data_IF_049020916034
#
_entry.id   IF_049020916034
#
_cell.length_a   1.000
_cell.length_b   1.000
_cell.length_c   1.000
_cell.angle_alpha   90.00
_cell.angle_beta   90.00
_cell.angle_gamma   90.00
#
_symmetry.space_group_name_H-M   'P 1'
#
loop_
_entity.id
_entity.type
_entity.pdbx_description
1 polymer ?
#
# COMPACT_ATOMS: atom_id res chain seq x y z
N UNK A 1 2.73 39.73 -11.00
CA UNK A 1 1.24 39.58 -11.98
C UNK A 1 1.12 38.48 -13.27
N UNK A 2 2.00 38.71 -13.95
CA UNK A 2 2.13 38.32 -15.46
C UNK A 2 2.02 36.74 -15.25
N UNK A 3 2.70 35.86 -14.38
CA UNK A 3 2.81 34.69 -14.04
C UNK A 3 1.45 33.81 -13.09
N UNK A 4 0.57 35.10 -12.83
CA UNK A 4 -0.52 34.30 -12.03
C UNK A 4 -1.64 34.43 -13.13
N UNK A 5 -1.70 35.32 -14.22
CA UNK A 5 -3.02 35.33 -14.72
C UNK A 5 -2.01 34.65 -16.17
N UNK A 6 -1.05 34.36 -16.45
CA UNK A 6 -0.64 32.98 -17.42
C UNK A 6 -1.13 31.85 -16.87
N UNK A 7 -0.83 31.47 -15.36
CA UNK A 7 -1.27 30.55 -14.99
C UNK A 7 -3.13 30.16 -15.09
N UNK A 8 -3.51 31.58 -14.62
CA UNK A 8 -5.19 31.22 -14.99
C UNK A 8 -5.72 30.73 -16.61
N UNK A 9 -4.68 31.50 -17.58
CA UNK A 9 -5.20 31.16 -18.26
C UNK A 9 -5.03 29.46 -18.94
N UNK A 10 -3.97 29.00 -18.13
CA UNK A 10 -3.85 27.68 -18.48
C UNK A 10 -4.69 26.65 -17.66
N UNK A 11 -5.36 27.33 -16.37
CA UNK A 11 -5.90 26.19 -15.78
C UNK A 11 -7.91 26.12 -15.96
N UNK A 12 -8.11 27.09 -17.10
CA UNK A 12 -9.04 27.74 -17.52
C UNK A 12 -10.29 27.57 -16.84
N UNK A 13 -11.50 26.54 -16.50
CA UNK A 13 -11.92 26.08 -15.67
C UNK A 13 -12.18 25.99 -14.37
N UNK A 14 -10.37 25.87 -13.81
CA UNK A 14 -9.86 25.58 -12.18
C UNK A 14 -9.55 27.23 -12.02
N UNK A 15 -9.52 28.29 -12.38
CA UNK A 15 -9.11 29.60 -12.55
C UNK A 15 -9.67 30.12 -11.20
N UNK A 16 -10.71 29.58 -10.76
CA UNK A 16 -10.94 30.09 -9.57
C UNK A 16 -10.76 29.10 -8.72
N UNK A 17 -10.23 28.21 -8.84
CA UNK A 17 -9.93 27.51 -7.31
C UNK A 17 -8.51 28.40 -7.13
N UNK A 18 -7.58 28.39 -8.00
CA UNK A 18 -6.76 29.15 -7.50
C UNK A 18 -6.67 31.04 -7.30
N UNK A 19 -7.92 31.69 -7.61
CA UNK A 19 -8.52 32.75 -6.85
C UNK A 19 -8.82 31.98 -5.27
N UNK A 20 -9.20 31.64 -5.21
CA UNK A 20 -9.53 30.59 -3.98
C UNK A 20 -8.50 30.36 -3.00
N UNK A 21 -7.69 30.09 -3.10
CA UNK A 21 -6.40 29.53 -2.83
C UNK A 21 -5.42 30.85 -2.51
N UNK A 22 -5.35 31.80 -3.41
CA UNK A 22 -4.86 32.90 -3.13
C UNK A 22 -5.74 34.30 -1.95
N UNK A 23 -7.13 33.68 -2.31
CA UNK A 23 -7.61 34.58 -1.20
C UNK A 23 -7.77 34.12 -0.20
N UNK A 24 -7.10 32.76 0.18
CA UNK A 24 -7.71 32.61 1.48
C UNK A 24 -6.45 31.26 1.87
N UNK A 25 -5.54 31.86 2.10
CA UNK A 25 -3.88 31.05 2.34
C UNK A 25 -4.10 30.56 3.77
N UNK A 26 -4.62 30.80 4.96
CA UNK A 26 -4.91 30.01 6.22
C UNK A 26 -5.56 28.93 5.93
N UNK A 27 -6.96 28.96 5.19
CA UNK A 27 -7.65 27.86 5.28
C UNK A 27 -7.56 26.66 4.21
N UNK A 28 -6.62 27.20 3.47
CA UNK A 28 -5.96 26.28 2.48
C UNK A 28 -4.96 25.63 3.02
N UNK A 29 -4.13 26.65 3.52
CA UNK A 29 -2.70 25.75 4.75
C UNK A 29 -3.38 24.74 5.65
N UNK A 30 -4.53 25.01 6.31
CA UNK A 30 -5.11 23.99 7.08
C UNK A 30 -5.78 22.69 6.49
N UNK A 31 -6.04 23.06 4.98
CA UNK A 31 -6.84 21.82 4.48
C UNK A 31 -5.64 20.78 4.21
N UNK A 32 -4.58 21.28 3.35
CA UNK A 32 -3.54 20.58 2.85
C UNK A 32 -2.50 20.53 4.30
N UNK A 33 -2.46 20.60 5.27
CA UNK A 33 -1.93 20.43 6.57
C UNK A 33 -2.59 19.25 7.16
N UNK A 34 -3.84 19.29 7.47
CA UNK A 34 -4.69 18.09 7.22
C UNK A 34 -4.62 16.37 6.40
N UNK A 35 -4.83 17.07 4.76
CA UNK A 35 -4.55 15.99 4.22
C UNK A 35 -3.34 15.26 4.43
N UNK A 36 -2.23 16.51 4.40
CA UNK A 36 -0.88 15.69 4.86
C UNK A 36 -0.45 14.57 5.53
N UNK A 37 -1.00 15.00 7.12
CA UNK A 37 -1.19 14.67 8.12
C UNK A 37 -1.80 13.13 8.02
N UNK A 38 -2.74 12.95 7.43
CA UNK A 38 -3.69 11.86 6.67
C UNK A 38 -2.88 11.10 5.59
N UNK A 39 -1.94 11.58 4.62
CA UNK A 39 -1.36 11.31 3.58
C UNK A 39 -0.40 10.29 4.48
N UNK A 40 0.59 11.24 5.40
CA UNK A 40 1.67 10.76 5.92
C UNK A 40 1.21 9.31 7.03
N UNK A 41 0.40 9.64 7.74
CA UNK A 41 -0.52 8.44 8.40
C UNK A 41 -0.70 7.39 7.98
N UNK A 42 -1.49 7.43 6.53
CA UNK A 42 -1.54 6.37 5.64
C UNK A 42 -0.26 5.39 4.96
N UNK A 43 0.97 6.19 4.86
CA UNK A 43 1.79 5.57 4.05
C UNK A 43 2.25 4.87 5.20
N UNK A 44 2.57 5.41 6.76
CA UNK A 44 3.49 4.70 8.09
C UNK A 44 2.35 3.41 8.20
N UNK A 45 1.12 3.47 7.84
CA UNK A 45 0.42 2.35 8.36
C UNK A 45 0.77 1.25 7.23
N UNK A 46 0.60 1.80 6.04
CA UNK A 46 1.04 0.88 4.45
C UNK A 46 2.13 0.00 5.00
N UNK A 47 3.76 1.03 5.44
CA UNK A 47 5.03 0.34 5.63
C UNK A 47 4.71 -0.73 7.02
N UNK A 48 3.35 -0.91 7.83
CA UNK A 48 3.94 -1.39 8.99
C UNK A 48 3.44 -2.51 8.21
N UNK A 49 1.74 -2.45 7.27
CA UNK A 49 0.93 -3.77 6.92
C UNK A 49 2.08 -4.38 6.52
N UNK A 50 3.48 -3.59 5.38
CA UNK A 50 4.09 -4.55 4.42
C UNK A 50 5.33 -5.19 4.90
N UNK A 51 5.77 -5.02 6.77
CA UNK A 51 6.60 -5.72 7.02
C UNK A 51 5.96 -6.32 8.28
N UNK A 52 4.98 -6.52 8.54
CA UNK A 52 4.15 -7.87 8.87
C UNK A 52 3.56 -8.84 7.99
N UNK A 53 3.36 -8.42 6.59
CA UNK A 53 3.32 -9.25 5.82
C UNK A 53 3.83 -10.31 5.20
N UNK A 54 5.10 -9.68 4.85
CA UNK A 54 6.85 -10.48 5.29
C UNK A 54 6.88 -11.73 6.40
N UNK A 55 6.51 -10.69 7.54
CA UNK A 55 6.61 -11.72 9.06
C UNK A 55 5.82 -12.48 8.74
N UNK A 56 4.36 -12.31 8.76
CA UNK A 56 3.74 -13.22 8.43
C UNK A 56 4.14 -14.40 7.40
N UNK A 57 4.42 -14.06 6.36
CA UNK A 57 4.59 -14.90 4.94
C UNK A 57 6.14 -16.15 5.89
N UNK A 58 6.86 -15.14 5.96
CA UNK A 58 8.41 -16.05 7.04
C UNK A 58 7.70 -17.41 7.82
N UNK A 59 7.03 -16.89 8.91
CA UNK A 59 6.82 -17.66 9.83
C UNK A 59 5.63 -18.49 9.67
N UNK A 60 4.83 -18.52 8.89
CA UNK A 60 4.26 -19.55 8.40
C UNK A 60 5.00 -20.64 6.77
N UNK A 61 5.50 -20.06 6.31
CA UNK A 61 6.16 -20.94 5.29
C UNK A 61 7.47 -21.77 6.26
N UNK A 62 8.48 -21.16 7.04
CA UNK A 62 9.28 -22.34 7.60
C UNK A 62 8.44 -23.19 8.85
N UNK A 63 7.08 -22.68 8.96
CA UNK A 63 6.11 -23.77 10.20
C UNK A 63 5.75 -24.96 8.82
N UNK A 64 5.30 -24.71 7.65
CA UNK A 64 5.17 -25.44 6.82
C UNK A 64 6.24 -26.08 5.85
N UNK A 65 7.16 -25.45 5.82
CA UNK A 65 8.60 -26.36 4.71
C UNK A 65 9.10 -27.35 6.32
N UNK A 66 9.01 -26.92 7.37
CA UNK A 66 9.54 -28.16 8.05
C UNK A 66 8.89 -29.52 8.33
N UNK A 67 6.99 -28.74 8.27
CA UNK A 67 6.57 -30.07 7.79
C UNK A 67 6.34 -30.85 6.48
N UNK A 68 6.36 -30.26 5.60
CA UNK A 68 6.84 -30.13 4.16
C UNK A 68 7.46 -29.69 3.22
N UNK A 69 9.18 -30.00 3.03
CA UNK A 69 10.08 -29.30 2.48
C UNK A 69 9.73 -29.30 1.25
N UNK A 70 9.00 -29.95 0.17
CA UNK A 70 8.31 -29.98 -1.16
C UNK A 70 7.28 -29.01 -1.58
N UNK A 71 6.98 -28.53 -0.20
CA UNK A 71 5.52 -26.94 -0.43
C UNK A 71 6.17 -26.66 -1.46
N UNK A 72 5.27 -26.21 -2.87
CA UNK A 72 5.20 -24.84 -3.89
C UNK A 72 4.71 -23.46 -3.21
N UNK A 73 5.27 -22.43 -4.03
CA UNK A 73 5.16 -21.04 -3.35
C UNK A 73 3.40 -20.77 -3.83
N UNK A 74 2.94 -21.76 -4.46
CA UNK A 74 1.66 -21.43 -4.81
C UNK A 74 0.48 -22.44 -4.06
N UNK A 75 0.99 -23.29 -3.41
CA UNK A 75 0.53 -23.94 -2.16
C UNK A 75 0.91 -23.06 -0.98
N UNK A 76 1.85 -22.39 -0.50
CA UNK A 76 1.95 -21.61 0.41
C UNK A 76 1.06 -20.43 0.42
N UNK A 77 1.11 -19.75 -0.63
CA UNK A 77 0.22 -18.68 -1.08
C UNK A 77 -1.75 -19.02 -0.76
N UNK A 78 -1.77 -20.16 -0.96
CA UNK A 78 -3.41 -20.82 -1.11
C UNK A 78 -3.76 -20.63 0.77
N UNK A 79 -2.44 -21.37 1.60
CA UNK A 79 -2.53 -21.51 2.71
C UNK A 79 -2.43 -19.79 3.49
N UNK A 80 -1.15 -19.35 3.41
CA UNK A 80 -1.24 -17.72 4.07
C UNK A 80 -2.16 -16.76 3.42
N UNK A 81 -2.73 -16.86 2.52
CA UNK A 81 -3.79 -15.95 1.63
C UNK A 81 -4.93 -15.61 2.76
N UNK A 82 -6.05 -16.43 2.97
CA UNK A 82 -7.09 -16.22 4.12
C UNK A 82 -6.74 -15.86 5.58
N UNK A 83 -5.20 -16.29 6.40
CA UNK A 83 -4.81 -15.78 7.35
C UNK A 83 -4.22 -13.99 7.33
N UNK A 84 -3.70 -14.07 5.69
CA UNK A 84 -3.32 -12.59 5.35
C UNK A 84 -4.31 -11.60 5.57
N UNK A 85 -5.58 -11.99 4.79
CA UNK A 85 -6.64 -11.24 4.60
C UNK A 85 -7.64 -10.52 5.70
N UNK A 86 -7.40 -11.95 6.63
CA UNK A 86 -7.75 -11.38 8.48
C UNK A 86 -7.30 -10.55 9.47
N UNK A 87 -6.18 -10.73 8.98
CA UNK A 87 -5.09 -10.22 9.84
C UNK A 87 -5.14 -8.36 9.13
N UNK A 88 -5.54 -8.52 8.50
CA UNK A 88 -4.99 -6.81 7.50
C UNK A 88 -5.78 -6.13 8.45
N UNK A 89 -7.19 -5.87 8.89
CA UNK A 89 -7.78 -4.86 9.55
C UNK A 89 -7.36 -4.77 10.89
N UNK A 90 -6.46 -5.48 11.34
CA UNK A 90 -5.72 -5.69 12.48
C UNK A 90 -4.79 -4.63 12.46
N UNK A 91 -4.21 -4.46 11.43
CA UNK A 91 -2.62 -3.68 11.37
C UNK A 91 -2.54 -2.25 10.89
N UNK A 92 -3.61 -2.29 10.15
CA UNK A 92 -3.91 -0.32 9.96
C UNK A 92 -5.94 -0.30 9.83
N UNK A 93 -6.24 0.89 9.86
CA UNK A 93 -7.33 1.27 9.28
C UNK A 93 -7.75 1.65 7.92
N UNK A 94 -6.52 2.13 7.36
CA UNK A 94 -6.93 3.12 6.33
C UNK A 94 -5.29 2.94 6.00
N UNK A 95 -5.14 3.26 4.18
CA UNK A 95 -3.55 3.37 3.57
C UNK A 95 -4.42 4.62 2.13
N UNK A 96 -3.18 4.96 1.63
CA UNK A 96 -3.52 5.98 0.33
C UNK A 96 -4.28 4.48 -0.24
N UNK A 97 -5.01 5.48 -1.79
CA UNK A 97 -5.60 4.64 -2.69
C UNK A 97 -4.61 5.00 -3.81
N UNK A 98 -4.97 4.15 -4.83
CA UNK A 98 -4.03 3.70 -5.69
C UNK A 98 -2.89 5.25 -6.42
N UNK A 99 -3.46 6.13 -6.28
CA UNK A 99 -3.30 7.73 -6.35
C UNK A 99 -2.84 8.75 -5.90
N UNK A 100 -2.45 7.55 -4.16
CA UNK A 100 -2.09 8.38 -3.04
C UNK A 100 -2.98 9.80 -2.46
N UNK A 101 -3.89 10.04 -3.77
CA UNK A 101 -5.03 11.55 -3.01
C UNK A 101 -5.72 11.28 -2.31
N UNK A 102 -6.39 9.81 -1.78
CA UNK A 102 -7.60 9.35 -0.77
C UNK A 102 -7.20 8.44 -0.18
N UNK A 103 -7.84 9.20 1.61
CA UNK A 103 -7.45 7.25 2.31
C UNK A 103 -8.25 6.05 2.19
N UNK A 104 -8.33 5.25 2.06
CA UNK A 104 -9.12 4.01 1.74
C UNK A 104 -8.80 2.87 2.69
N UNK A 105 -10.22 1.79 3.05
CA UNK A 105 -10.01 1.06 4.41
C UNK A 105 -9.11 0.32 3.69
N UNK A 106 -8.67 -0.47 4.91
CA UNK A 106 -7.57 -1.66 4.32
C UNK A 106 -8.00 -2.73 4.03
N UNK A 107 -8.11 -3.36 3.00
CA UNK A 107 -8.87 -4.64 2.61
C UNK A 107 -7.75 -5.56 1.69
N UNK A 108 -7.84 -6.51 1.81
CA UNK A 108 -7.42 -7.38 0.35
C UNK A 108 -6.94 -6.97 -0.88
N UNK A 109 -8.03 -6.51 -1.32
CA UNK A 109 -8.49 -5.54 -2.54
C UNK A 109 -7.01 -4.58 -2.48
N UNK A 110 -7.45 -3.82 -1.38
CA UNK A 110 -7.30 -2.48 -1.54
C UNK A 110 -5.11 -2.52 -1.20
N UNK A 111 -4.82 -3.31 -0.26
CA UNK A 111 -3.50 -3.84 0.02
C UNK A 111 -2.92 -4.58 -1.07
N UNK A 112 -3.78 -5.39 -2.13
CA UNK A 112 -3.10 -5.92 -3.35
C UNK A 112 -2.49 -5.23 -4.12
N UNK A 113 -3.55 -3.84 -4.19
CA UNK A 113 -2.89 -2.69 -5.11
C UNK A 113 -1.47 -2.21 -5.07
N UNK A 114 -0.68 -2.32 -3.31
CA UNK A 114 -0.06 -2.02 -3.43
C UNK A 114 1.39 -2.77 -2.93
N UNK A 115 0.97 -4.29 -2.46
CA UNK A 115 1.56 -5.35 -2.04
C UNK A 115 1.54 -6.36 -3.38
N UNK A 116 2.08 -6.61 -3.89
CA UNK A 116 2.03 -7.50 -4.91
C UNK A 116 1.76 -8.71 -3.82
N UNK A 117 0.74 -8.83 -3.51
CA UNK A 117 1.15 -10.40 -2.55
C UNK A 117 0.15 -11.48 -3.44
N UNK A 118 1.70 -12.26 -4.10
CA UNK A 118 1.23 -13.07 -5.20
C UNK A 118 2.08 -14.23 -4.65
N UNK A 119 1.84 -15.56 -5.46
CA UNK A 119 2.48 -16.69 -5.35
C UNK A 119 4.59 -16.35 -5.92
N UNK A 120 4.32 -15.67 -7.14
CA UNK A 120 6.08 -15.09 -6.88
C UNK A 120 6.13 -14.05 -6.16
N UNK A 121 5.55 -13.36 -5.60
CA UNK A 121 5.92 -12.47 -4.38
C UNK A 121 6.88 -13.58 -3.17
N UNK A 122 5.75 -14.34 -2.71
CA UNK A 122 6.00 -14.94 -1.41
C UNK A 122 7.75 -15.96 -1.93
N UNK A 123 7.47 -16.32 -3.26
CA UNK A 123 8.85 -16.95 -3.83
C UNK A 123 10.14 -16.19 -3.70
N UNK A 124 9.61 -14.63 -3.74
CA UNK A 124 11.04 -14.14 -4.10
C UNK A 124 11.42 -13.34 -2.49
N UNK A 125 10.29 -13.02 -1.64
CA UNK A 125 10.42 -13.35 -0.01
C UNK A 125 11.66 -14.21 0.76
N UNK A 126 11.53 -15.36 0.14
CA UNK A 126 11.89 -16.81 0.90
C UNK A 126 13.26 -16.41 0.35
N UNK A 127 13.50 -16.62 -0.50
CA UNK A 127 14.73 -16.29 -1.74
C UNK A 127 15.55 -15.47 -1.12
N UNK A 128 15.27 -13.86 -0.52
CA UNK A 128 15.80 -13.15 0.22
C UNK A 128 16.64 -13.62 1.20
N UNK A 129 15.54 -14.70 2.60
CA UNK A 129 16.24 -15.55 3.64
C UNK A 129 16.91 -16.74 2.72
N UNK A 130 17.42 -17.20 1.91
CA UNK A 130 18.05 -18.27 1.67
C UNK A 130 16.98 -19.28 1.63
N UNK A 131 15.95 -19.14 1.93
CA UNK A 131 14.74 -20.10 1.62
C UNK A 131 14.21 -20.69 0.60
N UNK A 132 14.60 -21.78 0.11
CA UNK A 132 13.98 -21.96 -1.44
C UNK A 132 13.32 -22.76 -1.52
N UNK A 133 11.62 -22.38 -1.70
CA UNK A 133 10.20 -23.07 -2.23
C UNK A 133 10.76 -23.93 -3.32
N UNK A 134 10.19 -25.30 -3.65
CA UNK A 134 10.48 -25.85 -5.06
C UNK A 134 9.61 -24.43 -6.10
N UNK A 135 10.77 -24.19 -6.92
CA UNK A 135 9.87 -23.67 -8.02
C UNK A 135 8.75 -24.49 -8.76
N UNK A 136 7.85 -23.81 -9.03
CA UNK A 136 6.45 -24.02 -9.78
C UNK A 136 7.28 -24.21 -11.13
N UNK A 137 7.82 -25.27 -11.64
CA UNK A 137 8.10 -24.86 -12.79
C UNK A 137 7.44 -24.41 -13.98
N UNK A 138 7.70 -23.33 -14.81
CA UNK A 138 6.58 -22.50 -15.73
C UNK A 138 6.49 -23.93 -17.23
#
# INVERSE_FOLDING_TARGET
MLIVEVVKGMLGPLAPVLDFILDNPALTSVVFLLWFVIYVAGRMQLGKIEAKTRDLVLQMSQAELAQNPQITAQLLYKIIYPRWSEALPQWGRFIPHRLDLWPVPVTAKNVAQKIPFSPEWIAGVLREQNISPLDDAV
#
